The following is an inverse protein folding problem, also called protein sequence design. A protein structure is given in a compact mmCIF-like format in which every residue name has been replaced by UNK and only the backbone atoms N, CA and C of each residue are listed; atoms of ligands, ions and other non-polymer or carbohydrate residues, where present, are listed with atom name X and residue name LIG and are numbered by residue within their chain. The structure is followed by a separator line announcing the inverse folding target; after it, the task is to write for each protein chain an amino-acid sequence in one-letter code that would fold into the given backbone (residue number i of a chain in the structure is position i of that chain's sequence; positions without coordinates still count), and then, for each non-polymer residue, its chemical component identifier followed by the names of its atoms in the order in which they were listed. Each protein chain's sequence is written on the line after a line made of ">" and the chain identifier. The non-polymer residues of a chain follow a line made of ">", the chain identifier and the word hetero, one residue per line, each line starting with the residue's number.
data_IF_265595099526
#
_entry.id   IF_265595099526
#
_cell.length_a   1.000
_cell.length_b   1.000
_cell.length_c   1.000
_cell.angle_alpha   90.00
_cell.angle_beta   90.00
_cell.angle_gamma   90.00
#
_symmetry.space_group_name_H-M   'P 1'
#
loop_
_entity.id
_entity.type
_entity.pdbx_description
1 polymer ?
#
# COMPACT_ATOMS: atom_id res chain seq x y z
N UNK A 1 1.87 6.90 -8.51
CA UNK A 1 3.17 7.69 -9.27
C UNK A 1 3.39 9.18 -9.75
N UNK A 2 2.77 9.46 -10.87
CA UNK A 2 2.39 10.46 -11.91
C UNK A 2 1.86 11.70 -10.80
N UNK A 3 0.49 11.19 -10.31
CA UNK A 3 -0.34 12.50 -9.52
C UNK A 3 0.41 12.95 -8.56
N UNK A 4 1.73 12.84 -8.39
CA UNK A 4 2.31 13.44 -7.06
C UNK A 4 2.03 12.76 -5.72
N UNK A 5 1.40 12.15 -5.51
CA UNK A 5 0.95 11.43 -3.91
C UNK A 5 2.04 10.84 -3.30
N UNK A 6 2.91 9.61 -3.84
CA UNK A 6 4.35 9.54 -3.52
C UNK A 6 5.32 10.70 -3.06
N UNK A 7 5.36 12.00 -3.54
CA UNK A 7 6.14 12.99 -3.59
C UNK A 7 5.96 13.41 -1.67
N UNK A 8 5.19 13.16 -1.39
CA UNK A 8 4.53 13.78 -0.11
C UNK A 8 5.00 13.03 1.15
N UNK A 9 5.02 11.48 0.86
CA UNK A 9 5.19 10.63 1.39
C UNK A 9 6.40 10.24 2.19
N UNK A 10 7.09 10.10 3.72
CA UNK A 10 8.53 9.14 3.90
C UNK A 10 8.20 7.84 3.27
N UNK A 11 9.17 6.89 3.44
CA UNK A 11 9.48 5.85 2.72
C UNK A 11 8.30 4.28 3.89
N UNK A 12 8.54 5.30 4.93
CA UNK A 12 7.61 3.73 5.72
C UNK A 12 5.80 4.22 5.52
N UNK A 13 5.72 5.38 5.35
CA UNK A 13 4.05 5.70 4.83
C UNK A 13 3.47 5.17 3.48
N UNK A 14 5.04 4.83 2.77
CA UNK A 14 5.32 4.39 1.04
C UNK A 14 4.95 2.89 1.54
N UNK A 15 6.01 1.96 2.12
CA UNK A 15 5.33 0.94 2.25
C UNK A 15 4.15 0.19 3.04
N UNK A 16 3.86 1.15 3.36
CA UNK A 16 2.21 1.16 4.01
C UNK A 16 1.32 1.33 2.90
N UNK A 17 0.96 2.37 2.41
CA UNK A 17 0.35 2.58 0.95
C UNK A 17 0.63 1.35 0.09
N UNK A 18 1.49 1.64 -0.51
CA UNK A 18 1.54 -0.23 -1.53
C UNK A 18 1.81 -1.21 -0.89
N UNK A 19 1.27 -1.90 0.57
CA UNK A 19 0.41 -2.83 0.75
C UNK A 19 -0.74 -3.17 0.40
N UNK A 20 -1.47 -1.90 0.42
CA UNK A 20 -2.96 -1.83 -0.06
C UNK A 20 -3.14 -2.64 -1.42
N UNK A 21 -2.30 -3.10 -2.06
CA UNK A 21 -1.80 -3.25 -3.47
C UNK A 21 -1.66 -4.69 -3.61
N UNK A 22 -1.06 -5.15 -2.90
CA UNK A 22 -0.71 -6.34 -2.22
C UNK A 22 -2.34 -7.48 -1.77
N UNK A 23 -2.49 -8.19 -2.82
CA UNK A 23 -4.03 -9.43 -2.64
C UNK A 23 -3.44 -10.48 -1.35
N UNK A 24 -4.03 -9.91 -0.31
CA UNK A 24 -3.77 -10.98 1.23
C UNK A 24 -5.57 -10.94 1.60
N UNK A 25 -5.71 -11.50 2.82
CA UNK A 25 -6.62 -11.66 3.61
C UNK A 25 -7.27 -10.69 4.47
N UNK A 26 -8.76 -10.57 4.12
CA UNK A 26 -9.37 -9.24 4.96
C UNK A 26 -9.38 -9.56 6.48
N UNK A 27 -9.18 -8.80 7.25
CA UNK A 27 -9.33 -8.62 8.49
C UNK A 27 -10.85 -8.56 8.57
N UNK A 28 -11.56 -9.07 10.00
CA UNK A 28 -12.99 -9.09 10.27
C UNK A 28 -13.17 -8.00 11.27
N UNK A 29 -11.70 -7.55 12.05
CA UNK A 29 -11.99 -6.39 12.48
C UNK A 29 -12.13 -5.21 12.21
N UNK A 30 -12.28 -4.04 12.67
CA UNK A 30 -12.12 -2.14 12.44
C UNK A 30 -10.66 -2.15 12.07
N UNK A 31 -10.81 -1.61 11.04
CA UNK A 31 -9.00 -1.22 10.59
C UNK A 31 -9.12 0.58 11.64
N UNK A 32 -7.91 0.18 12.08
CA UNK A 32 -7.61 1.07 12.75
C UNK A 32 -6.14 2.07 12.25
N UNK A 33 -6.73 2.75 11.58
CA UNK A 33 -5.43 3.64 11.14
C UNK A 33 -5.13 4.63 11.38
N UNK A 34 -3.87 5.04 11.50
CA UNK A 34 -3.12 5.96 11.92
C UNK A 34 -3.34 7.71 11.24
N UNK A 35 -3.71 8.76 11.65
CA UNK A 35 -4.05 10.09 10.91
C UNK A 35 -3.51 10.06 9.99
N UNK A 36 -1.93 10.40 9.96
CA UNK A 36 -0.98 10.24 8.74
C UNK A 36 -1.11 9.18 7.70
N UNK A 37 -1.96 8.48 7.82
CA UNK A 37 -2.18 6.90 6.35
C UNK A 37 -3.25 7.01 6.26
N UNK A 38 -4.43 8.19 6.80
CA UNK A 38 -5.83 8.49 6.35
C UNK A 38 -6.14 9.15 4.81
N UNK A 39 -5.00 10.25 4.75
CA UNK A 39 -5.06 11.40 3.65
C UNK A 39 -4.41 10.63 2.30
N UNK A 40 -3.63 9.36 2.77
CA UNK A 40 -2.73 8.75 1.39
C UNK A 40 -3.74 7.73 1.19
N UNK A 41 -4.17 7.20 1.98
CA UNK A 41 -5.39 5.81 1.93
C UNK A 41 -6.14 6.76 1.02
N UNK A 42 -7.33 7.92 1.31
CA UNK A 42 -8.45 8.54 0.69
C UNK A 42 -7.30 8.87 -0.86
N UNK A 43 -6.75 9.41 -0.48
CA UNK A 43 -5.57 9.82 -1.83
C UNK A 43 -5.82 8.55 -3.43
N UNK A 44 -5.64 7.39 -2.86
CA UNK A 44 -5.81 6.23 -3.63
C UNK A 44 -6.70 5.52 -4.20
N UNK A 45 -8.11 6.05 -2.65
CA UNK A 45 -9.40 5.55 -3.22
C UNK A 45 -9.84 6.53 -4.17
N UNK A 46 -9.55 7.40 -4.14
CA UNK A 46 -10.42 8.74 -5.07
C UNK A 46 -9.51 8.35 -6.47
N UNK A 47 -8.24 7.86 -6.36
CA UNK A 47 -7.57 7.52 -8.01
C UNK A 47 -8.54 6.66 -8.17
N UNK A 48 -8.67 4.78 -7.98
CA UNK A 48 -9.06 3.75 -8.06
C UNK A 48 -10.52 4.54 -8.77
N UNK A 49 -11.17 5.02 -7.20
CA UNK A 49 -13.01 5.98 -7.96
C UNK A 49 -12.63 6.45 -9.59
N UNK A 50 -11.83 7.49 -9.88
CA UNK A 50 -11.61 8.29 -11.03
C UNK A 50 -11.05 7.29 -12.22
N UNK A 51 -10.34 6.08 -11.71
CA UNK A 51 -10.22 4.69 -13.30
C UNK A 51 -11.84 4.18 -13.38
N UNK A 52 -11.85 3.81 -12.58
CA UNK A 52 -13.63 3.06 -12.79
C UNK A 52 -14.46 3.56 -13.30
N UNK A 53 -14.96 5.42 -12.69
CA UNK A 53 -15.22 6.06 -13.70
C UNK A 53 -15.11 6.41 -15.00
N UNK A 54 -13.89 6.58 -15.13
CA UNK A 54 -13.48 6.14 -17.18
C UNK A 54 -13.67 5.38 -18.03
N UNK A 55 -13.52 4.33 -16.90
CA UNK A 55 -13.98 2.69 -17.44
C UNK A 55 -15.18 2.78 -17.85
N UNK A 56 -16.38 3.08 -16.57
CA UNK A 56 -17.87 3.62 -16.99
C UNK A 56 -18.00 3.79 -18.16
N UNK A 57 -17.52 5.02 -18.35
CA UNK A 57 -17.69 6.36 -19.78
C UNK A 57 -16.96 5.59 -20.50
N UNK A 58 -16.32 4.58 -20.93
CA UNK A 58 -15.72 3.82 -21.83
C UNK A 58 -16.74 2.54 -22.41
N UNK A 59 -17.90 2.22 -21.26
CA UNK A 59 -19.04 1.24 -21.51
C UNK A 59 -18.14 -0.12 -21.35
N UNK A 60 -17.23 -0.20 -20.19
CA UNK A 60 -16.71 -1.12 -19.56
C UNK A 60 -18.13 -1.45 -18.67
N UNK A 61 -18.08 -2.74 -18.37
CA UNK A 61 -19.25 -3.19 -17.16
C UNK A 61 -18.18 -3.39 -15.86
N UNK A 62 -18.52 -2.06 -15.36
CA UNK A 62 -17.59 -2.14 -14.06
C UNK A 62 -18.49 -1.56 -13.05
N UNK A 63 -18.33 -1.94 -12.05
CA UNK A 63 -19.07 -1.60 -10.96
C UNK A 63 -17.83 -0.43 -9.90
N UNK A 64 -18.61 0.85 -9.90
CA UNK A 64 -16.82 1.93 -9.48
C UNK A 64 -17.05 1.42 -7.73
N UNK A 65 -18.20 0.85 -6.69
CA UNK A 65 -17.38 0.61 -5.72
C UNK A 65 -16.77 -0.41 -5.22
N UNK A 66 -17.60 -1.42 -6.30
CA UNK A 66 -17.16 -2.84 -6.33
C UNK A 66 -15.53 -2.80 -6.57
N UNK A 67 -15.35 -1.76 -7.73
CA UNK A 67 -13.69 -1.84 -8.08
C UNK A 67 -13.10 -1.27 -6.98
N UNK A 68 -13.45 -0.13 -6.14
CA UNK A 68 -12.84 0.99 -5.31
C UNK A 68 -12.13 -0.72 -3.86
N UNK A 69 -13.04 -1.20 -3.51
CA UNK A 69 -12.88 -2.43 -2.59
C UNK A 69 -11.78 -3.17 -2.57
N UNK A 70 -12.25 -3.72 -4.33
CA UNK A 70 -11.15 -5.15 -5.06
C UNK A 70 -9.91 -4.62 -4.81
N UNK A 71 -9.54 -2.72 -5.35
CA UNK A 71 -8.18 -2.56 -5.59
C UNK A 71 -7.68 -2.13 -4.69
N UNK A 72 -8.45 -1.57 -3.87
CA UNK A 72 -7.52 -1.00 -2.37
C UNK A 72 -7.92 -1.68 -0.98
N UNK A 73 -6.94 -2.24 -0.29
CA UNK A 73 -6.72 -3.13 0.78
C UNK A 73 -5.99 -2.96 1.96
N UNK A 74 -6.98 -1.83 2.32
CA UNK A 74 -6.11 -1.54 4.10
C UNK A 74 -5.66 -2.13 5.11
N UNK A 75 -5.92 -3.39 5.24
CA UNK A 75 -6.20 -4.73 5.84
C UNK A 75 -5.13 -4.53 7.21
N UNK A 76 -3.73 -4.48 5.86
CA UNK A 76 -2.38 -4.59 6.94
C UNK A 76 -1.53 -2.96 6.64
N UNK A 77 -1.86 -2.35 6.65
CA UNK A 77 -1.60 -1.00 6.23
C UNK A 77 -0.97 -0.45 7.83
N UNK A 78 -1.97 0.10 8.72
CA UNK A 78 -1.08 0.12 9.80
C UNK A 78 0.18 -0.94 10.31
N UNK A 79 0.09 -2.32 10.05
CA UNK A 79 0.81 -3.50 10.74
C UNK A 79 1.92 -3.08 9.80
N UNK A 80 1.76 -3.37 8.42
CA UNK A 80 3.04 -2.75 7.74
C UNK A 80 3.95 -1.38 8.52
N UNK A 81 3.29 -0.35 8.21
CA UNK A 81 3.52 1.08 8.79
C UNK A 81 4.46 0.58 9.98
N UNK A 82 4.28 0.28 11.13
CA UNK A 82 4.76 -0.11 12.35
C UNK A 82 5.73 -1.33 12.53
N UNK A 83 6.01 -1.92 11.40
CA UNK A 83 6.91 -2.95 10.97
C UNK A 83 8.15 -2.60 10.47
N UNK A 84 7.61 -1.38 9.43
CA UNK A 84 8.75 -0.66 8.96
C UNK A 84 9.41 0.18 9.61
N UNK A 85 8.86 0.81 10.67
CA UNK A 85 9.54 2.05 11.79
C UNK A 85 10.45 0.49 12.56
N UNK A 86 10.53 -0.43 12.71
CA UNK A 86 10.95 -1.14 13.87
C UNK A 86 10.81 -1.66 14.43
N UNK A 87 8.83 -2.16 14.88
CA UNK A 87 8.07 -2.79 15.66
C UNK A 87 8.19 -4.67 15.02
N UNK A 88 8.87 -4.50 16.30
CA UNK A 88 8.83 -6.69 16.18
C UNK A 88 7.91 -7.25 15.77
N UNK A 89 8.30 -8.42 15.31
CA UNK A 89 6.69 -9.17 14.63
C UNK A 89 5.94 -9.70 15.91
N UNK A 90 6.16 -9.89 16.71
CA UNK A 90 5.45 -10.27 18.38
C UNK A 90 4.85 -9.02 18.59
N UNK A 91 5.17 -7.28 18.13
CA UNK A 91 4.07 -6.40 18.42
C UNK A 91 2.92 -6.72 17.37
N UNK A 92 3.17 -6.36 15.93
CA UNK A 92 2.44 -6.31 14.81
C UNK A 92 1.63 -7.28 14.88
N UNK A 93 1.56 -8.85 15.24
CA UNK A 93 0.60 -9.37 14.87
C UNK A 93 -0.31 -9.23 16.25
N UNK A 94 0.09 -8.44 17.41
CA UNK A 94 -0.92 -8.21 18.20
C UNK A 94 -2.01 -7.16 17.78
N UNK A 95 -1.65 -6.58 16.47
CA UNK A 95 -2.41 -5.42 15.80
C UNK A 95 -3.71 -5.41 14.99
N UNK A 96 -3.80 -7.04 14.66
CA UNK A 96 -4.29 -7.53 13.71
C UNK A 96 -4.96 -9.18 13.78
N UNK A 97 -6.09 -9.87 13.51
CA UNK A 97 -6.62 -10.78 13.47
C UNK A 97 -5.81 -11.56 12.08
N UNK A 98 -5.41 -11.04 11.91
CA UNK A 98 -4.87 -11.78 10.06
C UNK A 98 -3.63 -12.36 10.24
N UNK A 99 -3.85 -13.87 10.63
CA UNK A 99 -2.42 -15.22 10.34
C UNK A 99 -1.16 -14.46 10.23
N UNK A 100 -0.29 -14.98 10.97
CA UNK A 100 1.44 -14.07 10.85
C UNK A 100 1.62 -14.77 9.66
N UNK A 101 1.78 -15.81 9.13
CA UNK A 101 1.97 -16.48 7.79
C UNK A 101 1.48 -15.60 7.07
N UNK A 102 0.27 -14.66 6.44
CA UNK A 102 -0.40 -13.75 5.36
C UNK A 102 0.21 -12.78 5.64
N UNK A 103 0.71 -12.29 6.58
CA UNK A 103 1.52 -10.98 7.22
C UNK A 103 3.11 -11.37 6.72
N UNK A 104 3.58 -12.42 6.67
CA UNK A 104 5.00 -12.67 6.51
C UNK A 104 5.18 -12.53 4.65
N UNK A 105 3.98 -13.57 4.19
CA UNK A 105 3.52 -13.76 2.75
C UNK A 105 3.39 -12.26 2.37
N UNK A 106 2.51 -11.25 2.60
CA UNK A 106 2.70 -10.19 2.04
C UNK A 106 3.62 -9.14 2.32
N UNK A 107 4.53 -9.09 3.60
CA UNK A 107 5.82 -8.69 3.60
C UNK A 107 6.94 -8.99 2.70
N UNK A 108 7.08 -10.10 1.65
CA UNK A 108 7.35 -10.84 0.61
C UNK A 108 7.09 -10.06 -0.23
N UNK A 109 6.04 -9.67 -0.91
CA UNK A 109 5.56 -9.82 -2.17
C UNK A 109 5.51 -8.23 -2.11
N UNK A 110 5.18 -7.31 -0.91
CA UNK A 110 4.95 -5.74 -0.87
C UNK A 110 6.65 -5.74 -1.19
N UNK A 111 7.71 -6.55 -1.02
CA UNK A 111 9.36 -6.10 -1.05
C UNK A 111 9.59 -6.38 -2.45
N UNK A 112 9.02 -7.29 -3.27
CA UNK A 112 9.15 -7.93 -4.53
C UNK A 112 8.53 -6.19 -4.98
N UNK A 113 7.34 -6.21 -5.06
CA UNK A 113 6.28 -4.69 -5.59
C UNK A 113 7.33 -3.51 -5.49
N UNK A 114 7.66 -3.19 -4.20
CA UNK A 114 8.32 -2.09 -4.28
C UNK A 114 9.85 -1.88 -5.03
N UNK A 115 10.63 -3.28 -4.99
CA UNK A 115 11.60 -3.13 -6.34
C UNK A 115 11.34 -3.30 -8.19
N UNK A 116 10.11 -3.68 -8.25
CA UNK A 116 9.68 -2.90 -9.13
C UNK A 116 9.17 -1.89 -9.24
N UNK A 117 8.73 -0.91 -8.09
CA UNK A 117 8.03 0.81 -8.54
C UNK A 117 9.91 1.11 -8.50
N UNK A 118 10.67 0.49 -7.69
CA UNK A 118 12.26 1.35 -8.02
C UNK A 118 12.38 1.34 -9.63
N UNK A 119 12.57 0.31 -9.94
CA UNK A 119 12.74 0.05 -11.57
C UNK A 119 12.28 1.00 -12.38
N UNK A 120 10.80 1.02 -12.17
CA UNK A 120 9.79 2.06 -12.75
C UNK A 120 10.28 3.32 -12.51
N UNK A 121 10.50 3.97 -11.27
CA UNK A 121 10.98 5.45 -10.96
C UNK A 121 11.95 5.39 -11.63
N UNK A 122 13.40 4.36 -11.61
CA UNK A 122 14.63 4.39 -12.58
C UNK A 122 14.23 4.73 -13.41
N UNK A 123 13.31 3.90 -14.99
CA UNK A 123 13.24 4.10 -16.25
C UNK A 123 12.48 5.56 -16.13
N UNK A 124 12.05 6.29 -15.37
CA UNK A 124 10.69 7.50 -15.28
C UNK A 124 11.85 8.76 -15.40
N UNK A 125 12.90 8.43 -14.88
CA UNK A 125 13.97 9.53 -14.16
C UNK A 125 13.94 10.07 -12.82
N UNK A 126 12.53 9.64 -12.26
CA UNK A 126 11.96 9.89 -10.93
C UNK A 126 13.51 9.70 -9.51
N UNK A 127 14.61 10.22 -9.20
CA UNK A 127 15.49 9.75 -8.52
C UNK A 127 15.35 9.75 -7.29
N UNK A 128 14.17 10.87 -7.00
CA UNK A 128 13.84 10.48 -5.24
C UNK A 128 12.99 9.81 -5.30
N UNK A 129 12.00 9.42 -6.12
CA UNK A 129 10.70 8.21 -5.73
C UNK A 129 11.52 6.86 -5.62
N UNK A 130 12.55 7.08 -6.98
CA UNK A 130 13.77 5.58 -6.58
C UNK A 130 14.12 5.45 -5.18
N UNK A 131 15.23 6.18 -4.51
CA UNK A 131 15.21 6.34 -3.32
C UNK A 131 14.50 5.74 -2.50
N UNK A 132 13.07 6.50 -2.19
CA UNK A 132 11.94 6.33 -1.25
C UNK A 132 11.31 5.04 -1.25
N UNK A 133 11.47 4.26 -2.73
CA UNK A 133 10.86 2.78 -2.38
C UNK A 133 11.92 1.95 -2.02
N UNK A 134 13.53 2.22 -2.50
CA UNK A 134 14.61 1.71 -2.09
C UNK A 134 14.01 1.66 -0.30
N UNK A 135 14.42 2.75 -0.02
CA UNK A 135 14.12 3.02 1.39
C UNK A 135 12.90 2.01 2.13
N UNK A 136 11.92 2.29 1.28
CA UNK A 136 11.22 1.40 1.83
C UNK A 136 11.04 -0.03 1.75
N UNK A 137 11.78 -0.82 0.46
CA UNK A 137 11.58 -1.95 0.45
C UNK A 137 13.05 -2.41 1.90
N UNK A 138 14.10 -1.87 2.27
CA UNK A 138 15.40 -2.11 2.89
C UNK A 138 14.75 -1.64 4.49
N UNK A 139 13.38 -1.30 4.91
CA UNK A 139 12.61 -1.14 6.09
C UNK A 139 11.71 -2.50 6.57
N UNK A 140 11.62 -3.47 5.41
CA UNK A 140 10.72 -4.25 5.63
C UNK A 140 11.31 -5.51 6.03
N UNK A 141 12.90 -5.52 5.71
CA UNK A 141 14.03 -6.92 5.86
C UNK A 141 14.58 -6.90 7.18
N UNK A 142 14.22 -6.02 7.98
CA UNK A 142 14.83 -6.22 9.26
C UNK A 142 14.90 -7.44 10.31
#
# INVERSE_FOLDING_TARGET
>A
MFNGTFNELDHHQIAALASCFIPGDRSTEQIHLRVELARPLQQLQDSARRIAEIQHECKLEVNVDEYVEASVRPYLMDVIYCWSKGASFAEVIQMTDIFEGSIIRLARRLDEFLNQLKAAALAVGEVDLEKKFAAASGSLCQ
#
